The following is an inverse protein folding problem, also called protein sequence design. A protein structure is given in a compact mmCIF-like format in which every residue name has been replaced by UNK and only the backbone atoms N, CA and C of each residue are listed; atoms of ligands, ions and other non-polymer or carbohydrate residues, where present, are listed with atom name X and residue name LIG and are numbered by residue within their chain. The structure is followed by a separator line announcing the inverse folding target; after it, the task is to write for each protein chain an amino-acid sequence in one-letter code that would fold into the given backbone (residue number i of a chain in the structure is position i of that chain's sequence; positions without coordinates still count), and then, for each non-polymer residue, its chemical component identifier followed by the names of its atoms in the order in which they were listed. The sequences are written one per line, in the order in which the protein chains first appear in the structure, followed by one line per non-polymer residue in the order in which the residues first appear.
data_IF_356520146531
#
_entry.id   IF_356520146531
#
_cell.length_a   1.000
_cell.length_b   1.000
_cell.length_c   1.000
_cell.angle_alpha   90.00
_cell.angle_beta   90.00
_cell.angle_gamma   90.00
#
_symmetry.space_group_name_H-M   'P 1'
#
loop_
_entity.id
_entity.type
_entity.pdbx_description
1 polymer ?
#
# COMPACT_ATOMS: atom_id res chain seq x y z
N UNK A 1 -15.60 15.06 -1.17
CA UNK A 1 -14.56 15.04 -0.12
C UNK A 1 -14.69 14.24 1.53
N UNK A 2 -13.83 13.54 1.63
CA UNK A 2 -14.01 13.00 3.02
C UNK A 2 -13.39 14.25 3.89
N UNK A 3 -14.11 14.45 4.72
CA UNK A 3 -13.58 15.77 5.81
C UNK A 3 -12.85 15.01 6.76
N UNK A 4 -13.25 13.87 7.35
CA UNK A 4 -12.94 13.56 8.82
C UNK A 4 -11.93 12.07 8.23
N UNK A 5 -11.53 11.77 7.77
CA UNK A 5 -10.46 10.18 7.46
C UNK A 5 -9.55 11.22 6.64
N UNK A 6 -8.60 10.67 7.28
CA UNK A 6 -6.94 10.83 6.88
C UNK A 6 -6.96 10.10 5.26
N UNK A 7 -6.07 11.80 4.56
CA UNK A 7 -5.67 10.93 3.25
C UNK A 7 -4.76 9.93 3.16
N UNK A 8 -4.27 9.24 2.23
CA UNK A 8 -3.46 8.00 1.99
C UNK A 8 -2.62 9.18 1.43
N UNK A 9 -1.38 9.11 1.97
CA UNK A 9 -0.19 9.75 1.70
C UNK A 9 1.33 9.56 2.79
N UNK A 10 1.95 9.95 2.30
CA UNK A 10 3.71 9.76 2.94
C UNK A 10 3.31 9.84 4.58
N UNK A 11 2.75 11.00 5.42
CA UNK A 11 2.42 11.43 6.49
C UNK A 11 1.88 10.31 7.23
N UNK A 12 0.44 10.27 6.69
CA UNK A 12 -0.73 9.18 7.55
C UNK A 12 0.04 7.62 7.51
N UNK A 13 0.33 7.01 6.06
CA UNK A 13 0.59 5.59 5.87
C UNK A 13 2.16 5.73 5.98
N UNK A 14 2.76 6.72 6.00
CA UNK A 14 5.20 6.28 6.49
C UNK A 14 4.89 7.09 8.06
N UNK A 15 4.85 8.15 7.61
CA UNK A 15 6.09 8.67 8.90
C UNK A 15 5.18 8.60 10.32
N UNK A 16 3.74 8.82 10.16
CA UNK A 16 3.16 8.47 11.62
C UNK A 16 3.36 7.37 12.17
N UNK A 17 2.70 5.87 11.24
CA UNK A 17 3.21 4.65 11.90
C UNK A 17 4.85 4.28 11.89
N UNK A 18 5.39 4.63 11.52
CA UNK A 18 7.09 4.18 11.62
C UNK A 18 7.44 4.86 13.10
N UNK A 19 7.03 6.57 13.42
CA UNK A 19 7.11 6.81 14.16
C UNK A 19 6.29 6.49 15.83
N UNK A 20 5.56 5.94 15.77
CA UNK A 20 4.91 4.65 16.70
C UNK A 20 5.83 3.51 16.66
N UNK A 21 5.60 2.81 15.68
CA UNK A 21 6.35 1.44 15.77
C UNK A 21 7.86 1.53 16.60
N UNK A 22 8.47 2.66 16.07
CA UNK A 22 9.96 2.91 16.62
C UNK A 22 9.96 3.62 18.38
N UNK A 23 8.73 4.06 18.48
CA UNK A 23 8.55 3.85 20.31
C UNK A 23 8.17 3.23 21.11
N UNK A 24 7.27 2.13 20.30
CA UNK A 24 6.55 0.99 21.07
C UNK A 24 7.68 0.24 21.29
N UNK A 25 7.18 -0.83 21.68
CA UNK A 25 8.06 -2.56 22.58
C UNK A 25 7.87 -3.35 21.90
N UNK A 26 7.17 -3.22 20.18
CA UNK A 26 6.79 -4.51 19.57
C UNK A 26 7.97 -4.89 19.00
N UNK A 27 8.98 -4.27 18.36
CA UNK A 27 10.51 -4.23 18.07
C UNK A 27 11.17 -4.78 18.79
N UNK A 28 11.73 -6.22 18.32
CA UNK A 28 12.85 -6.72 18.92
C UNK A 28 13.66 -5.72 19.49
N UNK A 29 14.65 -5.12 20.60
CA UNK A 29 15.65 -4.39 20.76
C UNK A 29 17.33 -4.30 20.18
N UNK A 30 17.19 -5.83 19.53
CA UNK A 30 18.05 -6.23 18.40
C UNK A 30 17.83 -5.74 16.94
N UNK A 31 16.64 -5.45 16.78
CA UNK A 31 16.38 -5.05 15.46
C UNK A 31 16.12 -3.49 15.66
N UNK A 32 15.78 -3.01 16.61
CA UNK A 32 15.50 -1.49 16.22
C UNK A 32 16.14 -0.39 15.54
N UNK A 33 17.17 -0.74 15.62
CA UNK A 33 18.31 0.04 15.30
C UNK A 33 18.31 -0.08 13.24
N UNK A 34 18.44 -1.15 13.03
CA UNK A 34 18.35 -1.77 12.01
C UNK A 34 16.99 -1.64 11.14
N UNK A 35 15.85 -1.76 12.32
CA UNK A 35 14.20 -1.05 11.90
C UNK A 35 14.68 0.41 10.95
N UNK A 36 15.01 0.97 11.85
CA UNK A 36 15.30 2.45 11.80
C UNK A 36 15.99 3.16 10.99
N UNK A 37 16.94 2.03 10.58
CA UNK A 37 17.37 2.61 9.27
C UNK A 37 16.95 2.34 7.71
N UNK A 38 15.95 0.70 8.06
CA UNK A 38 15.45 0.68 6.76
C UNK A 38 13.97 1.81 6.36
N UNK A 39 13.58 1.62 7.36
CA UNK A 39 12.44 3.00 7.39
C UNK A 39 12.34 4.17 6.76
N UNK A 40 14.23 4.43 7.18
CA UNK A 40 14.26 6.06 6.79
C UNK A 40 14.69 5.85 5.20
N UNK A 41 15.02 4.59 4.86
CA UNK A 41 15.19 4.68 3.32
C UNK A 41 14.21 4.43 2.52
N UNK A 42 13.32 3.48 3.27
CA UNK A 42 12.04 3.12 2.43
C UNK A 42 10.96 4.70 2.34
N UNK A 43 10.82 5.39 3.38
CA UNK A 43 10.50 6.76 3.19
C UNK A 43 11.28 7.78 2.41
N UNK A 44 11.97 7.85 2.43
CA UNK A 44 13.15 8.34 1.27
C UNK A 44 13.02 7.61 -0.32
N UNK A 45 13.35 6.47 -0.13
CA UNK A 45 12.26 6.05 -1.79
C UNK A 45 11.19 6.59 -2.00
N UNK A 46 10.28 6.25 -1.35
CA UNK A 46 8.47 6.67 -0.84
C UNK A 46 8.40 8.33 -1.75
N UNK A 47 9.02 8.99 -1.30
CA UNK A 47 9.62 10.71 -1.70
C UNK A 47 10.24 10.86 -2.98
N UNK A 48 10.87 9.89 -3.40
CA UNK A 48 11.62 10.09 -4.38
C UNK A 48 10.31 9.58 -5.76
N UNK A 49 9.70 8.23 -5.39
CA UNK A 49 8.26 7.78 -6.56
C UNK A 49 7.19 9.29 -6.69
N UNK A 50 6.72 9.73 -5.45
CA UNK A 50 5.95 11.02 -5.41
C UNK A 50 6.69 12.03 -6.38
N UNK A 51 8.09 12.83 -6.10
CA UNK A 51 8.76 13.57 -6.98
C UNK A 51 8.74 13.53 -8.62
N UNK A 52 8.96 11.86 -9.06
CA UNK A 52 8.99 11.51 -10.06
C UNK A 52 7.07 12.03 -10.75
N UNK A 53 6.33 11.29 -10.60
CA UNK A 53 5.34 11.89 -10.93
C UNK A 53 4.77 12.98 -10.36
N UNK A 54 5.18 14.06 -9.67
CA UNK A 54 4.72 15.36 -9.58
C UNK A 54 3.71 15.70 -8.61
N UNK A 55 2.54 15.95 -9.56
CA UNK A 55 1.09 16.44 -9.25
C UNK A 55 0.04 14.77 -9.37
N UNK A 56 0.02 14.78 -8.14
CA UNK A 56 -1.79 13.50 -7.90
C UNK A 56 -2.65 14.06 -7.59
N UNK A 57 -3.30 13.65 -8.34
CA UNK A 57 -5.12 13.92 -8.19
C UNK A 57 -5.30 13.15 -7.11
N UNK A 58 -5.95 13.83 -6.06
CA UNK A 58 -6.61 12.65 -4.89
C UNK A 58 -8.24 12.69 -5.06
N UNK A 59 -8.76 11.29 -4.98
CA UNK A 59 -9.98 10.98 -5.48
C UNK A 59 -10.69 9.89 -4.50
N UNK A 60 -11.50 9.62 -4.44
CA UNK A 60 -12.18 9.11 -3.85
C UNK A 60 -11.57 7.75 -3.27
N UNK A 61 -11.19 6.49 -2.69
CA UNK A 61 -11.12 5.26 -3.06
C UNK A 61 -11.73 4.54 -2.26
N UNK A 62 -11.98 3.11 -2.55
CA UNK A 62 -12.04 2.04 -1.58
C UNK A 62 -10.70 1.71 -0.39
N UNK A 63 -9.98 2.23 -0.73
CA UNK A 63 -8.93 1.92 0.38
C UNK A 63 -8.24 0.73 0.37
N UNK A 64 -9.00 0.36 0.56
CA UNK A 64 -8.59 -2.08 0.30
C UNK A 64 -8.52 -2.50 -0.83
N UNK A 65 -9.11 -2.11 -1.93
CA UNK A 65 -9.63 -2.59 -3.14
C UNK A 65 -8.84 -3.88 -3.94
N UNK A 66 -8.90 -4.91 -2.70
CA UNK A 66 -8.42 -6.41 -3.19
C UNK A 66 -9.03 -7.24 -3.29
N UNK A 67 -8.94 -8.42 -4.39
CA UNK A 67 -9.87 -9.71 -4.78
C UNK A 67 -10.76 -10.48 -3.66
N UNK A 68 -9.80 -10.17 -2.47
CA UNK A 68 -10.66 -10.73 -1.09
C UNK A 68 -12.36 -9.67 -0.93
N UNK A 69 -12.21 -8.46 -1.73
CA UNK A 69 -13.10 -7.67 -1.02
C UNK A 69 -14.16 -7.42 -2.44
N UNK A 70 -14.01 -8.42 -3.55
CA UNK A 70 -15.03 -8.02 -4.72
C UNK A 70 -15.63 -9.49 -4.71
N UNK A 71 -17.03 -9.47 -4.67
CA UNK A 71 -18.14 -10.61 -4.48
C UNK A 71 -18.64 -10.64 -5.63
N UNK A 72 -18.80 -11.61 -6.55
CA UNK A 72 -18.96 -12.07 -7.82
C UNK A 72 -20.25 -12.31 -7.44
N UNK A 73 -21.82 -12.14 -8.16
CA UNK A 73 -22.96 -12.65 -8.31
C UNK A 73 -23.16 -12.69 -9.50
N UNK A 74 -24.57 -13.08 -10.16
CA UNK A 74 -25.30 -13.41 -11.15
C UNK A 74 -25.29 -11.74 -11.90
N UNK A 75 -25.83 -10.77 -10.80
CA UNK A 75 -25.62 -9.44 -11.53
C UNK A 75 -24.19 -8.50 -11.67
N UNK A 76 -23.39 -9.80 -11.53
CA UNK A 76 -21.78 -8.75 -11.62
C UNK A 76 -21.25 -8.86 -10.41
N UNK A 77 -19.75 -7.86 -10.00
CA UNK A 77 -18.70 -7.32 -9.08
C UNK A 77 -19.45 -6.81 -8.39
N UNK A 78 -19.19 -6.75 -7.16
CA UNK A 78 -19.85 -5.87 -6.09
C UNK A 78 -18.77 -5.77 -5.14
N UNK A 79 -18.03 -4.66 -4.51
CA UNK A 79 -17.40 -4.06 -3.72
C UNK A 79 -17.95 -3.95 -2.25
N UNK A 80 -17.35 -4.24 -1.74
CA UNK A 80 -17.60 -4.60 -0.12
C UNK A 80 -16.12 -4.39 0.62
N UNK A 81 -17.08 -3.90 1.97
CA UNK A 81 -15.47 -3.77 3.45
C UNK A 81 -14.95 -2.01 2.83
N UNK A 82 -16.08 -0.85 2.90
CA UNK A 82 -15.56 0.13 2.26
C UNK A 82 -15.27 0.98 3.80
N UNK A 83 -14.60 0.51 4.81
CA UNK A 83 -14.40 0.80 6.27
C UNK A 83 -13.09 1.68 5.99
N UNK A 84 -12.35 1.61 4.99
CA UNK A 84 -11.28 2.24 4.84
C UNK A 84 -11.05 3.08 3.21
N UNK A 85 -12.16 3.68 3.01
CA UNK A 85 -12.33 4.35 2.07
C UNK A 85 -12.06 5.95 2.36
N UNK A 86 -10.91 6.50 1.24
CA UNK A 86 -10.15 7.96 1.93
C UNK A 86 -9.68 8.22 0.75
N UNK A 87 -9.06 9.55 0.58
CA UNK A 87 -8.92 10.47 -0.66
C UNK A 87 -7.18 9.60 -0.50
N UNK A 88 -6.99 9.39 -1.81
CA UNK A 88 -5.65 9.21 -2.32
C UNK A 88 -5.67 8.89 -4.26
N UNK A 89 -4.56 8.76 -4.65
CA UNK A 89 -4.08 8.35 -5.61
C UNK A 89 -5.17 7.22 -6.26
N UNK A 90 -5.47 7.29 -7.81
CA UNK A 90 -6.37 6.28 -8.06
C UNK A 90 -5.61 4.92 -8.39
N UNK A 91 -4.55 4.83 -8.69
CA UNK A 91 -3.68 3.59 -8.76
C UNK A 91 -3.41 2.88 -7.75
N UNK A 92 -4.04 3.65 -6.38
CA UNK A 92 -3.68 2.71 -4.82
C UNK A 92 -5.26 1.47 -4.87
N UNK A 93 -6.22 2.01 -5.59
CA UNK A 93 -6.98 0.99 -5.86
C UNK A 93 -7.00 -0.24 -6.79
N UNK A 94 -6.10 0.13 -7.91
CA UNK A 94 -6.16 -0.61 -8.73
C UNK A 94 -5.51 -1.34 -8.87
N UNK A 95 -3.84 -1.46 -8.10
CA UNK A 95 -2.57 -2.01 -8.11
C UNK A 95 -2.97 -3.27 -7.19
N UNK A 96 -3.59 -2.50 -6.45
CA UNK A 96 -3.90 -4.33 -5.44
C UNK A 96 -5.25 -5.05 -5.87
N UNK A 97 -5.50 -5.12 -7.07
CA UNK A 97 -6.46 -6.07 -8.26
C UNK A 97 -5.04 -7.19 -8.82
N UNK A 98 -4.00 -6.79 -8.62
CA UNK A 98 -3.22 -7.57 -9.31
C UNK A 98 -2.19 -8.02 -8.70
N UNK A 99 -2.39 -9.35 -9.67
CA UNK A 99 -1.75 -10.78 -8.85
C UNK A 99 -0.54 -11.50 -10.13
N UNK A 100 0.70 -12.05 -9.92
CA UNK A 100 0.96 -12.74 -10.47
C UNK A 100 2.31 -12.67 -10.85
N UNK A 101 2.92 -12.87 -12.33
CA UNK A 101 3.96 -12.42 -12.98
C UNK A 101 3.83 -11.02 -13.13
N UNK A 102 4.96 -10.28 -13.70
CA UNK A 102 5.22 -9.11 -14.25
C UNK A 102 4.18 -9.11 -15.62
N UNK A 103 4.39 -9.81 -16.65
CA UNK A 103 3.37 -10.04 -17.71
C UNK A 103 2.23 -10.06 -17.45
N UNK A 104 1.70 -10.77 -16.20
CA UNK A 104 0.73 -11.30 -16.26
C UNK A 104 -0.36 -10.07 -15.35
N UNK A 105 0.56 -9.49 -14.29
CA UNK A 105 0.05 -8.22 -14.28
C UNK A 105 -0.38 -6.87 -15.00
N UNK A 106 0.81 -6.94 -15.98
CA UNK A 106 0.73 -5.96 -16.74
C UNK A 106 -0.78 -6.24 -17.84
N UNK A 107 -1.03 -7.46 -18.03
CA UNK A 107 -2.43 -7.75 -18.64
C UNK A 107 -3.20 -7.45 -17.59
N UNK A 108 -3.62 -7.62 -16.73
CA UNK A 108 -4.42 -7.39 -15.75
C UNK A 108 -5.16 -6.07 -16.02
N UNK A 109 -3.67 -4.95 -15.65
CA UNK A 109 -3.51 -3.83 -15.97
C UNK A 109 -4.08 -3.03 -17.04
N UNK A 110 -3.61 -3.62 -18.31
CA UNK A 110 -4.77 -2.86 -18.92
C UNK A 110 -6.12 -3.52 -19.39
N UNK A 111 -6.34 -4.54 -18.77
CA UNK A 111 -8.23 -4.81 -18.93
C UNK A 111 -8.88 -3.71 -18.09
N UNK A 112 -8.30 -3.72 -16.40
CA UNK A 112 -8.80 -2.72 -15.58
C UNK A 112 -9.06 -1.32 -16.33
N UNK A 113 -7.90 -0.62 -17.04
CA UNK A 113 -7.74 0.48 -17.37
C UNK A 113 -8.77 0.29 -18.58
N UNK A 114 -8.76 -0.17 -19.26
CA UNK A 114 -10.32 -0.11 -20.20
C UNK A 114 -11.32 0.02 -20.00
N UNK A 115 -11.58 -0.26 -18.65
CA UNK A 115 -13.11 -0.32 -17.80
C UNK A 115 -13.10 1.01 -17.36
N UNK A 116 -11.72 1.41 -16.66
CA UNK A 116 -11.74 2.52 -15.56
C UNK A 116 -11.87 3.80 -16.37
N UNK A 117 -11.54 3.81 -17.50
CA UNK A 117 -11.41 4.82 -18.55
C UNK A 117 -12.45 5.09 -19.19
N UNK A 118 -13.67 4.83 -19.16
CA UNK A 118 -15.38 4.74 -19.44
C UNK A 118 -15.48 5.68 -18.69
N UNK A 119 -15.16 6.15 -17.12
CA UNK A 119 -15.31 6.74 -16.56
C UNK A 119 -14.38 7.94 -15.76
N UNK A 120 -13.37 7.46 -15.84
CA UNK A 120 -12.25 8.84 -16.06
C UNK A 120 -10.93 8.40 -16.36
N UNK A 121 -10.47 9.56 -16.56
CA UNK A 121 -8.91 9.61 -17.06
C UNK A 121 -8.36 9.07 -16.28
N UNK A 122 -7.40 8.26 -16.43
CA UNK A 122 -5.81 7.64 -15.89
C UNK A 122 -4.80 8.34 -16.14
N UNK A 123 -4.40 8.72 -14.96
CA UNK A 123 -2.82 9.31 -15.35
C UNK A 123 -1.89 8.56 -15.16
N UNK A 124 -0.92 8.20 -16.38
CA UNK A 124 -0.33 7.24 -16.41
C UNK A 124 1.25 7.17 -15.55
N UNK A 125 1.40 8.37 -14.99
CA UNK A 125 2.50 8.55 -14.57
C UNK A 125 2.45 8.20 -12.50
N UNK A 126 0.98 8.30 -12.21
CA UNK A 126 0.74 7.60 -11.44
C UNK A 126 1.34 5.61 -11.41
N UNK A 127 1.64 5.04 -12.15
CA UNK A 127 2.60 3.76 -11.94
C UNK A 127 3.64 3.65 -11.53
N UNK A 128 4.37 4.74 -11.00
CA UNK A 128 5.46 5.09 -10.46
C UNK A 128 5.37 5.14 -9.26
N UNK A 129 3.97 4.77 -8.41
CA UNK A 129 3.51 4.90 -6.93
C UNK A 129 3.36 3.55 -6.56
N UNK A 130 3.18 2.75 -7.60
CA UNK A 130 2.65 1.25 -6.83
C UNK A 130 3.76 0.56 -5.86
N UNK A 131 4.97 0.80 -6.00
CA UNK A 131 5.72 0.31 -4.94
C UNK A 131 5.78 0.86 -3.93
N UNK A 132 5.90 2.58 -3.99
CA UNK A 132 5.75 3.30 -2.48
C UNK A 132 4.24 3.11 -2.37
N UNK A 133 3.07 2.91 -2.31
CA UNK A 133 2.21 2.47 -1.87
C UNK A 133 2.37 1.39 -1.38
N UNK A 134 2.59 0.32 -1.82
CA UNK A 134 2.65 -0.79 -1.55
C UNK A 134 3.78 -1.30 -0.16
N UNK A 135 4.92 -0.20 -0.51
CA UNK A 135 5.55 0.07 0.97
C UNK A 135 5.22 1.03 2.08
N UNK A 136 4.15 1.97 1.70
CA UNK A 136 3.60 2.58 2.64
C UNK A 136 2.01 1.70 3.66
N UNK A 137 1.73 0.81 3.08
CA UNK A 137 0.57 -0.22 3.33
C UNK A 137 0.91 -0.82 3.79
N UNK A 138 2.77 -1.65 3.73
CA UNK A 138 3.15 -2.12 4.52
C UNK A 138 3.71 -2.11 5.81
N UNK A 139 4.09 -0.36 6.06
CA UNK A 139 4.09 0.43 7.08
C UNK A 139 2.87 0.21 8.00
N UNK A 140 1.89 1.12 7.52
CA UNK A 140 0.86 1.06 7.94
C UNK A 140 0.20 -0.13 8.50
N UNK A 141 0.00 -1.11 8.20
CA UNK A 141 -0.55 -2.03 8.07
C UNK A 141 0.30 -3.10 9.87
N UNK A 142 1.37 -3.03 9.72
CA UNK A 142 2.51 -3.61 11.19
C UNK A 142 1.89 -2.16 12.45
N UNK A 143 1.73 -0.96 11.87
CA UNK A 143 1.49 0.04 13.13
C UNK A 143 -0.34 -0.16 13.31
N UNK A 144 -1.21 -0.42 12.40
CA UNK A 144 -2.54 -0.93 12.17
C UNK A 144 -2.77 -2.24 13.59
N UNK A 145 -1.97 -3.32 13.38
CA UNK A 145 -1.98 -4.26 13.99
C UNK A 145 -1.29 -3.78 15.32
N UNK A 146 0.05 -3.26 15.78
CA UNK A 146 0.50 -2.91 17.17
C UNK A 146 -0.30 -1.78 17.93
N UNK A 147 -1.41 -0.92 17.06
CA UNK A 147 -2.78 -0.05 17.55
C UNK A 147 -3.51 -0.67 18.45
N UNK A 148 -3.79 -1.85 18.05
CA UNK A 148 -5.27 -2.55 18.89
C UNK A 148 -4.76 -4.07 19.01
N UNK A 149 -3.21 -4.01 19.42
CA UNK A 149 -2.67 -5.39 20.01
C UNK A 149 -3.20 -5.69 21.57
N UNK A 150 -4.29 -4.95 22.29
CA UNK A 150 -4.45 -4.61 23.41
C UNK A 150 -5.97 -5.76 23.30
N UNK A 151 -6.69 -5.19 22.41
CA UNK A 151 -7.74 -6.40 22.01
C UNK A 151 -7.46 -7.71 21.76
N UNK A 152 -8.15 -8.78 22.56
CA UNK A 152 -7.93 -10.12 22.51
C UNK A 152 -7.81 -10.96 21.36
N UNK A 153 -9.11 -10.42 20.40
CA UNK A 153 -9.52 -10.95 19.26
C UNK A 153 -8.04 -10.64 17.88
N UNK A 154 -7.50 -9.33 18.54
CA UNK A 154 -6.51 -9.13 17.28
C UNK A 154 -5.22 -9.99 17.98
N UNK A 155 -5.14 -10.52 19.03
CA UNK A 155 -4.28 -11.63 19.43
C UNK A 155 -4.14 -12.70 19.28
N UNK A 156 -5.44 -13.57 18.91
CA UNK A 156 -6.24 -14.34 18.45
C UNK A 156 -5.74 -14.70 17.26
N UNK A 157 -6.24 -13.56 16.19
CA UNK A 157 -6.05 -13.58 14.66
C UNK A 157 -4.80 -13.40 14.27
N UNK A 158 -3.98 -12.21 14.69
CA UNK A 158 -2.64 -12.44 14.55
C UNK A 158 -1.55 -12.91 15.03
N UNK A 159 -1.82 -14.16 15.09
CA UNK A 159 -0.63 -15.10 16.13
C UNK A 159 0.77 -15.12 15.84
N UNK A 160 1.21 -14.45 14.65
CA UNK A 160 2.28 -14.30 13.97
C UNK A 160 3.05 -12.88 14.08
N UNK A 161 2.34 -11.82 14.64
CA UNK A 161 2.58 -10.76 14.90
C UNK A 161 4.07 -10.00 15.95
N UNK A 162 3.50 -10.31 16.92
CA UNK A 162 4.60 -10.13 18.00
C UNK A 162 5.70 -11.09 17.98
N UNK A 163 6.22 -11.34 16.98
CA UNK A 163 7.17 -12.69 17.14
C UNK A 163 8.64 -11.67 16.17
N UNK A 164 9.69 -12.54 16.98
CA UNK A 164 10.94 -11.71 16.09
C UNK A 164 11.55 -12.09 14.80
N UNK A 165 10.64 -13.34 14.13
CA UNK A 165 10.39 -13.55 12.66
C UNK A 165 9.91 -12.41 12.25
N UNK A 166 8.52 -12.12 12.36
CA UNK A 166 7.54 -11.41 11.71
C UNK A 166 8.65 -9.71 12.02
N UNK A 167 9.13 -9.50 12.42
CA UNK A 167 9.95 -8.05 12.25
C UNK A 167 11.10 -8.27 11.00
N UNK A 168 11.85 -9.40 11.73
CA UNK A 168 13.01 -9.75 10.20
C UNK A 168 12.39 -9.54 8.95
N UNK A 169 11.19 -10.68 8.61
CA UNK A 169 11.00 -10.54 7.41
C UNK A 169 10.27 -9.54 7.05
N UNK A 170 9.86 -8.36 7.97
CA UNK A 170 9.40 -7.16 7.55
C UNK A 170 10.39 -5.97 7.37
N UNK A 171 11.71 -6.13 7.40
CA UNK A 171 13.25 -5.83 7.50
C UNK A 171 13.24 -6.26 6.10
N UNK A 172 12.94 -7.15 5.69
CA UNK A 172 13.38 -8.23 4.43
C UNK A 172 12.41 -7.30 3.21
N UNK A 173 11.61 -7.46 3.66
CA UNK A 173 10.32 -7.35 2.57
C UNK A 173 10.36 -5.62 2.56
N UNK A 174 11.03 -4.69 3.44
CA UNK A 174 11.03 -3.26 3.39
C UNK A 174 12.38 -3.21 2.05
N UNK A 175 12.92 -3.83 2.44
CA UNK A 175 14.54 -3.84 1.66
C UNK A 175 14.32 -3.96 -0.11
N UNK A 176 13.76 -5.24 -0.30
CA UNK A 176 13.04 -5.94 -1.27
C UNK A 176 11.85 -4.53 -1.98
N UNK A 177 11.26 -3.68 -1.27
CA UNK A 177 10.53 -2.66 -1.77
C UNK A 177 11.26 -1.41 -2.20
N UNK A 178 12.42 -1.51 -1.65
CA UNK A 178 13.69 0.08 -1.72
C UNK A 178 14.38 -0.52 -3.13
N UNK A 179 14.21 -1.30 -3.34
CA UNK A 179 15.14 -1.63 -4.66
C UNK A 179 13.82 -1.96 -5.78
N UNK A 180 12.71 -2.22 -5.39
CA UNK A 180 11.52 -2.57 -6.64
C UNK A 180 11.28 -0.54 -6.71
N UNK A 181 11.20 0.24 -5.87
CA UNK A 181 10.89 1.58 -6.34
C UNK A 181 12.10 2.28 -6.88
N UNK A 182 13.14 1.21 -7.24
CA UNK A 182 14.31 2.06 -8.16
C UNK A 182 14.22 1.59 -9.36
N UNK A 183 13.12 0.70 -9.79
CA UNK A 183 12.98 -0.12 -11.17
C UNK A 183 12.00 0.50 -12.22
N UNK A 184 12.22 0.02 -13.35
CA UNK A 184 10.71 1.21 -14.01
C UNK A 184 9.56 0.49 -13.41
N UNK A 185 8.30 1.02 -13.89
CA UNK A 185 7.27 1.30 -13.42
C UNK A 185 6.71 0.04 -14.46
N UNK A 186 5.61 -0.74 -13.85
CA UNK A 186 4.56 -1.30 -14.68
C UNK A 186 4.29 -0.53 -15.77
N UNK A 187 4.37 -1.00 -17.02
CA UNK A 187 4.11 -0.32 -18.66
C UNK A 187 3.17 -0.80 -18.88
N UNK A 188 1.97 0.06 -19.67
CA UNK A 188 1.20 -0.19 -20.05
C UNK A 188 1.20 -0.55 -21.37
N UNK A 189 0.50 -1.48 -22.05
CA UNK A 189 0.50 -1.45 -23.46
C UNK A 189 -0.07 -0.74 -24.10
N UNK A 190 -0.86 0.44 -24.50
CA UNK A 190 -1.00 1.16 -25.04
C UNK A 190 -0.37 2.65 -25.56
N UNK A 191 -0.89 3.39 -26.56
CA UNK A 191 -0.15 4.85 -26.89
C UNK A 191 -0.25 6.02 -25.95
N UNK A 192 0.20 5.60 -25.14
CA UNK A 192 0.29 6.90 -23.53
C UNK A 192 1.64 7.74 -24.10
#
# INVERSE_FOLDING_TARGET
NFQHRPRLDIATFGEVPSRYLLNSEFIPIELKEVYRGVIAQALEGVRRCYDRVGSVDLIRLHGDCHMGNLLWTDEGPHFVDFDDSRMGPAIQDLWMMLSGAPEEMKQQLNEILLGYEDFHDFNPQELHLVEALRTLRLIHYSAWIASRWDDPAFKAAFTWFNTQQYWQDRILELREQIAAMDEPPLMVGGNY
#
